data_IF_471133380021
#
_entry.id   IF_471133380021
#
_cell.length_a   1.000
_cell.length_b   1.000
_cell.length_c   1.000
_cell.angle_alpha   90.00
_cell.angle_beta   90.00
_cell.angle_gamma   90.00
#
_symmetry.space_group_name_H-M   'P 1'
#
loop_
_entity.id
_entity.type
_entity.pdbx_description
1 polymer ?
#
# COMPACT_ATOMS: atom_id res chain seq x y z
N UNK A 1 -11.99 23.34 12.85
CA UNK A 1 -11.83 22.11 14.10
C UNK A 1 -11.05 21.31 13.45
N UNK A 2 -9.84 20.62 13.21
CA UNK A 2 -9.80 19.36 12.91
C UNK A 2 -10.66 18.83 13.18
N UNK A 3 -11.30 17.96 12.37
CA UNK A 3 -12.43 17.12 11.80
C UNK A 3 -11.76 15.66 12.54
N UNK A 4 -11.98 15.28 13.83
CA UNK A 4 -11.44 14.22 14.81
C UNK A 4 -11.84 12.80 13.71
N UNK A 5 -11.37 11.62 14.18
CA UNK A 5 -11.45 10.74 13.78
C UNK A 5 -13.22 10.38 13.48
N UNK A 6 -13.94 9.92 12.45
CA UNK A 6 -15.56 9.66 12.79
C UNK A 6 -15.53 8.81 13.40
N UNK A 7 -16.80 8.48 14.07
CA UNK A 7 -17.40 7.23 14.15
C UNK A 7 -18.51 7.04 13.62
N UNK A 8 -18.53 5.70 13.55
CA UNK A 8 -19.88 4.97 13.28
C UNK A 8 -20.47 3.95 14.29
N UNK A 9 -21.38 3.64 14.24
CA UNK A 9 -22.61 3.04 14.60
C UNK A 9 -21.49 1.73 14.20
N UNK A 10 -21.74 0.17 14.99
CA UNK A 10 -21.25 -0.87 14.36
C UNK A 10 -21.64 -2.11 15.75
N UNK A 11 -22.46 -2.81 15.17
CA UNK A 11 -22.29 -4.33 16.03
C UNK A 11 -21.03 -5.16 16.34
N UNK A 12 -20.57 -5.04 17.56
CA UNK A 12 -19.22 -6.30 17.40
C UNK A 12 -20.11 -7.57 17.53
N UNK A 13 -19.37 -8.28 17.24
CA UNK A 13 -19.61 -9.99 17.15
C UNK A 13 -20.28 -10.19 18.39
N UNK A 14 -19.84 -9.90 19.46
CA UNK A 14 -19.85 -10.38 21.08
C UNK A 14 -20.98 -9.48 22.15
N UNK A 15 -21.29 -8.68 21.36
CA UNK A 15 -22.40 -7.77 21.28
C UNK A 15 -23.65 -8.17 21.13
N UNK A 16 -24.63 -7.33 21.93
CA UNK A 16 -26.11 -7.44 21.33
C UNK A 16 -26.09 -5.98 20.83
N UNK A 17 -25.92 -4.65 21.41
CA UNK A 17 -26.20 -3.59 21.00
C UNK A 17 -25.09 -3.08 20.62
N UNK A 18 -25.65 -1.55 18.80
CA UNK A 18 -24.80 -1.06 18.66
C UNK A 18 -23.51 -0.49 19.17
N UNK A 19 -22.37 -0.25 18.99
CA UNK A 19 -21.46 0.72 20.13
C UNK A 19 -21.08 1.46 18.87
N UNK A 20 -20.54 3.01 19.42
CA UNK A 20 -20.06 4.11 18.27
C UNK A 20 -17.96 3.76 18.54
N UNK A 21 -17.82 3.10 17.54
CA UNK A 21 -16.59 3.26 17.27
C UNK A 21 -15.59 4.01 16.05
N UNK A 22 -14.28 3.86 15.81
CA UNK A 22 -13.77 5.02 15.01
C UNK A 22 -13.84 3.95 13.49
N UNK A 23 -13.83 5.25 12.99
CA UNK A 23 -13.85 4.52 11.38
C UNK A 23 -12.94 3.56 11.09
N UNK A 24 -11.74 4.09 11.56
CA UNK A 24 -10.73 3.08 10.87
C UNK A 24 -10.74 1.60 11.87
N UNK A 25 -11.17 1.58 12.86
CA UNK A 25 -10.98 0.35 13.87
C UNK A 25 -12.27 -0.45 13.04
N UNK A 26 -13.25 0.34 12.57
CA UNK A 26 -14.26 -0.43 11.48
C UNK A 26 -13.92 -0.78 10.58
N UNK A 27 -12.57 -0.37 9.71
CA UNK A 27 -12.48 -0.68 8.02
C UNK A 27 -11.41 -1.49 8.75
N UNK A 28 -10.77 -1.68 9.78
CA UNK A 28 -9.33 -2.66 9.78
C UNK A 28 -10.43 -4.23 9.95
N UNK A 29 -11.31 -4.24 10.32
CA UNK A 29 -12.33 -5.48 10.90
C UNK A 29 -12.66 -6.04 8.91
N UNK A 30 -12.17 -5.05 8.13
CA UNK A 30 -12.69 -5.28 7.00
C UNK A 30 -11.39 -5.75 6.08
N UNK A 31 -10.19 -5.82 6.93
CA UNK A 31 -9.05 -6.51 6.54
C UNK A 31 -8.46 -4.73 5.88
N UNK A 32 -9.00 -3.88 6.23
CA UNK A 32 -8.67 -2.24 5.00
C UNK A 32 -7.61 -1.71 5.77
N UNK A 33 -5.96 -1.31 5.59
CA UNK A 33 -4.66 -0.93 6.36
C UNK A 33 -4.51 0.50 5.25
N UNK A 34 -4.33 1.26 5.95
CA UNK A 34 -4.13 2.45 5.62
C UNK A 34 -2.68 3.20 6.13
N UNK A 35 -2.23 3.48 4.71
CA UNK A 35 -0.54 4.01 4.91
C UNK A 35 -0.62 5.83 4.28
N UNK A 36 -1.35 6.38 5.09
CA UNK A 36 -1.74 7.96 4.07
C UNK A 36 -0.70 8.99 4.69
N UNK A 37 0.26 8.67 5.26
CA UNK A 37 1.19 9.46 5.95
C UNK A 37 2.61 9.23 5.12
N UNK A 38 3.23 9.76 6.14
CA UNK A 38 5.04 10.30 5.76
C UNK A 38 5.67 8.54 6.71
N UNK A 39 6.32 7.82 6.04
CA UNK A 39 6.61 6.53 6.50
C UNK A 39 7.96 6.87 7.98
N UNK A 40 7.71 6.80 9.43
CA UNK A 40 8.36 6.75 10.35
C UNK A 40 8.17 5.83 11.25
N UNK A 41 9.00 5.42 12.38
CA UNK A 41 9.24 4.39 12.79
C UNK A 41 7.60 4.25 13.80
N UNK A 42 7.23 5.13 14.06
CA UNK A 42 5.86 5.02 14.81
C UNK A 42 4.88 4.53 13.92
N UNK A 43 4.45 5.50 12.71
CA UNK A 43 3.59 4.90 11.76
C UNK A 43 3.76 3.12 10.94
N UNK A 44 4.97 2.96 10.64
CA UNK A 44 5.20 2.20 10.15
C UNK A 44 5.00 0.70 11.58
N UNK A 45 5.31 1.16 12.31
CA UNK A 45 5.48 -0.27 13.62
C UNK A 45 3.94 -0.04 13.77
N UNK A 46 2.42 0.75 13.65
CA UNK A 46 1.18 1.00 13.66
C UNK A 46 0.46 -0.27 12.67
N UNK A 47 1.24 -0.09 11.48
CA UNK A 47 0.47 -0.31 10.15
C UNK A 47 1.21 -1.80 9.88
N UNK A 48 2.38 -2.46 10.62
CA UNK A 48 2.73 -3.70 10.59
C UNK A 48 2.35 -4.58 11.68
N UNK A 49 1.93 -3.68 12.83
CA UNK A 49 1.21 -4.30 13.96
C UNK A 49 -0.02 -4.72 13.43
N UNK A 50 -1.43 -3.72 12.81
CA UNK A 50 -2.43 -4.18 12.12
C UNK A 50 -2.46 -5.21 11.23
N UNK A 51 -0.92 -5.37 10.45
CA UNK A 51 -1.30 -6.41 9.47
C UNK A 51 -0.62 -7.97 9.85
N UNK A 52 -0.21 -7.76 11.06
CA UNK A 52 0.43 -8.73 11.79
C UNK A 52 -1.08 -9.44 12.82
N UNK A 53 -1.73 -8.55 13.16
CA UNK A 53 -3.26 -8.97 14.16
C UNK A 53 -4.22 -9.58 13.00
N UNK A 54 -4.26 -8.63 11.85
CA UNK A 54 -4.88 -9.29 10.73
C UNK A 54 -4.45 -10.72 10.17
N UNK A 55 -3.14 -11.10 10.09
CA UNK A 55 -3.06 -12.28 10.01
C UNK A 55 -2.78 -13.39 10.96
N UNK A 56 -2.88 -13.22 12.07
CA UNK A 56 -3.19 -14.01 13.57
C UNK A 56 -4.66 -14.19 13.70
N UNK A 57 -5.55 -12.87 13.35
CA UNK A 57 -6.72 -13.57 13.34
C UNK A 57 -7.31 -14.32 12.27
N UNK A 58 -7.23 -14.69 11.15
CA UNK A 58 -7.32 -15.32 10.23
C UNK A 58 -5.88 -15.30 8.98
N UNK A 59 -5.63 -16.48 8.86
CA UNK A 59 -4.36 -15.90 8.02
C UNK A 59 -4.43 -16.81 6.54
N UNK A 60 -6.06 -16.83 6.11
CA UNK A 60 -6.39 -17.42 4.78
C UNK A 60 -7.54 -16.07 4.00
N UNK A 61 -7.58 -14.90 4.74
CA UNK A 61 -8.07 -13.91 3.99
C UNK A 61 -7.52 -12.58 3.72
N UNK A 62 -7.35 -12.58 2.75
CA UNK A 62 -6.32 -11.36 2.19
C UNK A 62 -6.67 -10.23 2.97
N UNK A 63 -5.24 -8.87 2.66
CA UNK A 63 -5.45 -7.73 3.13
C UNK A 63 -5.83 -6.91 1.80
N UNK A 64 -5.95 -5.72 2.03
CA UNK A 64 -5.85 -4.74 1.57
C UNK A 64 -5.02 -3.07 2.13
N UNK A 65 -4.19 -3.04 0.85
CA UNK A 65 -3.60 -1.83 1.75
C UNK A 65 -3.68 -0.57 0.66
N UNK A 66 -4.02 0.62 1.54
CA UNK A 66 -4.39 1.74 0.72
C UNK A 66 -2.91 2.76 1.01
N UNK A 67 -2.35 3.00 0.15
CA UNK A 67 -1.24 3.72 0.00
C UNK A 67 -1.41 5.21 -0.47
N UNK A 68 -1.24 6.24 0.17
CA UNK A 68 -0.99 7.70 0.31
C UNK A 68 0.47 8.62 0.74
N UNK A 69 0.85 8.34 0.47
CA UNK A 69 2.61 8.45 1.14
C UNK A 69 3.55 9.57 0.04
N UNK A 70 4.28 10.16 0.42
CA UNK A 70 5.29 10.73 -0.05
C UNK A 70 6.67 9.95 -0.06
N UNK A 71 6.81 9.05 0.55
CA UNK A 71 7.82 8.13 1.20
C UNK A 71 7.90 8.36 2.90
N UNK A 72 9.36 7.51 3.74
CA UNK A 72 9.85 7.90 4.44
C UNK A 72 10.82 7.37 4.64
N UNK A 73 11.55 7.04 6.23
CA UNK A 73 12.52 6.04 6.17
C UNK A 73 12.62 4.56 5.91
N UNK A 74 13.62 4.61 5.05
CA UNK A 74 14.21 3.31 4.24
C UNK A 74 13.79 1.79 5.10
N UNK A 75 14.37 1.63 6.36
CA UNK A 75 14.27 0.74 7.20
C UNK A 75 12.76 0.36 7.38
N UNK A 76 12.09 1.16 8.51
CA UNK A 76 10.77 1.04 8.25
C UNK A 76 9.68 0.74 7.62
N UNK A 77 10.11 1.21 6.25
CA UNK A 77 9.48 1.12 4.65
C UNK A 77 9.82 -0.41 4.44
N UNK A 78 10.85 -0.86 4.37
CA UNK A 78 11.63 -2.02 4.11
C UNK A 78 10.62 -2.99 4.91
N UNK A 79 10.65 -3.60 6.37
CA UNK A 79 9.57 -4.38 6.82
C UNK A 79 8.06 -3.96 6.60
N UNK A 80 7.85 -2.78 5.96
CA UNK A 80 6.04 -3.24 5.53
C UNK A 80 6.30 -3.49 4.11
N UNK A 81 7.15 -3.42 3.83
CA UNK A 81 7.58 -4.12 1.76
C UNK A 81 7.69 -5.40 2.23
N UNK A 82 8.11 -6.01 3.11
CA UNK A 82 8.42 -7.49 3.23
C UNK A 82 6.99 -8.04 3.65
N UNK A 83 6.12 -7.54 4.65
CA UNK A 83 4.81 -7.93 4.76
C UNK A 83 4.08 -7.51 3.54
N UNK A 84 4.19 -6.68 2.86
CA UNK A 84 3.31 -6.70 1.84
C UNK A 84 3.50 -7.72 0.68
N UNK A 85 4.63 -8.19 0.43
CA UNK A 85 5.60 -9.36 -0.57
C UNK A 85 5.18 -10.35 0.24
N UNK A 86 4.41 -11.09 1.01
CA UNK A 86 4.13 -11.96 1.92
C UNK A 86 3.17 -12.93 1.31
N UNK A 87 3.11 -14.15 0.77
CA UNK A 87 2.05 -14.50 0.11
C UNK A 87 1.09 -15.19 1.28
N UNK A 88 1.19 -15.44 2.41
CA UNK A 88 0.36 -15.58 3.17
C UNK A 88 -0.48 -14.80 4.37
N UNK A 89 -1.58 -14.29 4.55
CA UNK A 89 -2.15 -14.08 3.38
C UNK A 89 -1.55 -13.28 2.36
N UNK A 90 -2.37 -12.62 1.16
CA UNK A 90 -1.91 -11.58 0.22
C UNK A 90 -2.33 -10.55 1.27
N UNK A 91 -1.21 -9.54 0.31
CA UNK A 91 -1.61 -8.45 0.36
C UNK A 91 -1.99 -7.49 -1.57
N UNK A 92 -3.03 -6.80 -1.02
CA UNK A 92 -3.28 -6.40 -2.40
C UNK A 92 -2.74 -4.61 -2.20
N UNK A 93 -2.52 -4.25 -3.15
CA UNK A 93 -2.25 -2.74 -3.05
C UNK A 93 -2.78 -1.69 -3.69
N UNK A 94 -3.22 -0.51 -2.98
CA UNK A 94 -3.80 0.19 -3.53
C UNK A 94 -3.30 1.98 -3.77
N UNK A 95 -2.50 2.43 -4.85
CA UNK A 95 -1.79 3.56 -4.89
C UNK A 95 -3.65 4.69 -4.53
N UNK A 96 -3.01 5.40 -3.70
CA UNK A 96 -4.21 6.46 -4.07
C UNK A 96 -3.61 8.13 -3.41
N UNK A 97 -3.81 9.09 -4.30
CA UNK A 97 -3.40 9.92 -4.38
C UNK A 97 -1.55 10.32 -4.72
N UNK A 98 -1.08 9.97 -3.39
CA UNK A 98 0.72 10.01 -3.91
C UNK A 98 1.28 8.68 -3.55
N UNK A 99 1.62 7.74 -4.30
CA UNK A 99 2.98 6.57 -3.83
C UNK A 99 4.17 6.97 -4.35
N UNK A 100 5.00 7.72 -3.66
CA UNK A 100 6.54 8.11 -3.69
C UNK A 100 7.54 7.53 -3.08
N UNK A 101 8.85 7.20 -3.16
CA UNK A 101 9.89 6.86 -2.93
C UNK A 101 9.82 4.83 -2.47
N UNK A 102 9.86 4.96 -0.98
CA UNK A 102 9.69 4.13 0.01
C UNK A 102 7.88 3.99 -0.60
N UNK A 103 7.15 4.54 -0.36
CA UNK A 103 5.45 4.13 -0.74
C UNK A 103 5.25 3.86 -1.98
N UNK A 104 6.28 3.92 -3.34
CA UNK A 104 6.32 2.81 -4.52
C UNK A 104 6.58 1.57 -4.24
N UNK A 105 7.81 1.77 -3.65
CA UNK A 105 8.44 -0.14 -3.39
C UNK A 105 7.44 -0.86 -2.83
N UNK A 106 6.82 0.09 -1.41
CA UNK A 106 5.50 -0.60 -1.16
C UNK A 106 4.31 -1.08 -1.70
N UNK A 107 4.41 -0.44 -3.03
CA UNK A 107 3.12 -0.24 -3.98
C UNK A 107 2.94 -1.49 -4.51
N UNK A 108 4.36 -1.74 -5.12
CA UNK A 108 5.01 -2.20 -5.88
C UNK A 108 5.24 -3.99 -5.40
N UNK A 109 4.90 -4.01 -4.34
CA UNK A 109 5.66 -5.29 -3.68
C UNK A 109 3.72 -6.12 -3.04
N UNK A 110 3.05 -5.35 -3.05
CA UNK A 110 1.39 -6.31 -3.34
C UNK A 110 1.87 -7.56 -3.78
N UNK A 111 0.37 -8.39 -4.08
CA UNK A 111 0.37 -9.29 -4.75
C UNK A 111 0.22 -8.94 -6.37
N UNK A 112 1.37 -10.29 -7.09
CA UNK A 112 1.78 -9.43 -8.40
C UNK A 112 -0.19 -10.07 -9.22
N UNK A 113 -0.09 -9.04 -10.53
CA UNK A 113 -1.56 -9.08 -11.01
C UNK A 113 -2.65 -8.08 -10.69
N UNK A 114 -2.54 -7.94 -9.44
CA UNK A 114 -3.68 -7.56 -8.38
C UNK A 114 -3.23 -6.23 -7.92
N UNK A 115 -2.01 -5.42 -7.98
CA UNK A 115 -1.61 -3.75 -7.82
C UNK A 115 -2.25 -2.75 -8.70
N UNK A 116 -2.75 -1.72 -8.22
CA UNK A 116 -3.65 -1.00 -8.61
C UNK A 116 -3.01 0.56 -8.17
N UNK A 117 -2.84 1.24 -9.19
CA UNK A 117 -3.03 2.61 -8.64
C UNK A 117 -4.36 3.44 -9.58
N UNK A 118 -4.68 4.17 -8.65
CA UNK A 118 -5.90 5.37 -8.91
C UNK A 118 -5.74 6.65 -9.77
N UNK A 119 -7.14 6.51 -10.92
CA UNK A 119 -6.31 7.45 -12.17
C UNK A 119 -5.77 8.58 -11.68
N UNK A 120 -5.90 9.39 -11.11
CA UNK A 120 -4.77 10.82 -10.43
C UNK A 120 -4.05 10.55 -9.71
N UNK A 121 -3.64 9.06 -9.07
CA UNK A 121 -2.25 8.91 -8.41
C UNK A 121 -1.29 9.17 -9.14
N UNK A 122 -0.12 9.72 -8.68
CA UNK A 122 0.98 9.81 -9.02
C UNK A 122 1.89 8.75 -8.33
N UNK A 123 2.85 8.17 -9.14
CA UNK A 123 3.78 7.03 -8.46
C UNK A 123 5.67 7.75 -8.60
N UNK A 124 6.55 7.86 -7.71
CA UNK A 124 7.82 8.08 -7.94
C UNK A 124 8.90 7.41 -7.15
N UNK A 125 9.88 7.01 -7.92
CA UNK A 125 10.96 6.34 -7.28
C UNK A 125 12.47 6.86 -7.54
N UNK A 126 13.00 7.19 -6.49
CA UNK A 126 14.28 7.21 -6.15
C UNK A 126 15.34 6.75 -5.32
N UNK A 127 16.42 6.82 -5.50
CA UNK A 127 17.05 6.46 -4.71
C UNK A 127 17.37 7.04 -3.40
N UNK A 128 17.67 5.94 -2.65
CA UNK A 128 17.59 6.59 -1.20
C UNK A 128 18.85 7.16 -0.93
N UNK A 129 18.06 8.08 0.34
CA UNK A 129 19.25 9.39 0.77
C UNK A 129 19.86 9.25 1.63
N UNK A 130 21.28 9.52 2.13
CA UNK A 130 21.79 9.26 3.59
C UNK A 130 21.20 10.86 4.32
N UNK A 131 21.40 10.55 5.63
CA UNK A 131 21.14 11.66 6.23
C UNK A 131 22.10 12.54 6.57
N UNK A 132 23.92 12.24 6.31
CA UNK A 132 25.09 13.01 6.18
C UNK A 132 25.25 13.73 4.80
N UNK A 133 25.66 14.48 5.43
CA UNK A 133 26.57 15.25 4.22
C UNK A 133 27.56 15.11 3.64
N UNK A 134 27.68 15.27 2.51
CA UNK A 134 28.93 14.67 1.83
C UNK A 134 30.31 15.20 2.59
N UNK A 135 30.88 15.77 3.21
CA UNK A 135 31.69 15.94 4.27
C UNK A 135 31.65 15.50 5.33
N UNK A 136 30.64 14.70 5.71
CA UNK A 136 30.38 13.84 7.25
C UNK A 136 30.74 12.20 6.92
N UNK A 137 30.08 12.24 5.10
CA UNK A 137 30.55 10.88 4.97
C UNK A 137 31.78 9.65 5.25
N UNK A 138 32.77 10.37 4.94
CA UNK A 138 34.17 10.03 5.48
C UNK A 138 34.60 9.74 6.84
N UNK A 139 33.57 9.98 7.77
CA UNK A 139 33.64 10.11 9.47
C UNK A 139 32.30 9.25 9.24
N UNK A 140 31.65 8.87 8.93
CA UNK A 140 30.35 7.85 8.63
C UNK A 140 30.41 6.81 7.62
N UNK A 141 31.86 5.53 7.30
CA UNK A 141 31.99 5.04 6.23
C UNK A 141 31.13 4.08 5.93
N UNK A 142 30.85 3.19 7.25
CA UNK A 142 29.97 2.36 7.23
C UNK A 142 28.93 2.72 7.28
N UNK A 143 28.00 3.21 7.36
CA UNK A 143 26.83 4.02 7.08
C UNK A 143 26.55 4.15 5.62
N UNK A 144 27.60 5.06 4.97
CA UNK A 144 27.48 5.55 3.45
C UNK A 144 27.90 3.81 2.84
N UNK A 145 27.99 3.58 3.27
CA UNK A 145 28.55 1.85 2.21
C UNK A 145 27.14 0.96 2.31
N UNK A 146 26.26 1.71 4.09
CA UNK A 146 25.42 0.47 4.00
C UNK A 146 24.02 1.19 2.86
N UNK A 147 24.53 2.46 2.54
CA UNK A 147 23.00 2.68 2.30
C UNK A 147 23.35 2.68 0.59
N UNK A 148 24.67 2.23 -0.12
CA UNK A 148 24.58 1.77 -0.70
C UNK A 148 24.11 0.76 -1.81
N UNK A 149 24.84 -0.31 -0.33
CA UNK A 149 24.31 -1.52 -0.76
C UNK A 149 22.46 -2.00 -0.64
N UNK A 150 21.83 -0.85 0.36
CA UNK A 150 20.60 -1.04 0.18
C UNK A 150 20.01 -0.38 -1.01
N UNK A 151 20.40 0.82 -1.74
CA UNK A 151 20.69 0.92 -2.96
C UNK A 151 20.43 0.08 -4.24
N UNK A 152 21.32 -0.49 -4.32
CA UNK A 152 21.52 -2.05 -5.06
C UNK A 152 20.36 -3.17 -4.70
N UNK A 153 19.70 -3.11 -2.89
CA UNK A 153 19.17 -4.06 -3.20
C UNK A 153 18.00 -3.85 -3.79
N UNK A 154 17.44 -2.69 -3.36
CA UNK A 154 16.24 -1.80 -3.75
C UNK A 154 15.97 -2.09 -5.46
N UNK A 155 17.05 -1.04 -6.20
CA UNK A 155 17.11 -2.07 -7.29
C UNK A 155 16.60 -2.82 -7.89
N UNK A 156 17.45 -4.22 -7.37
CA UNK A 156 17.47 -5.69 -7.67
C UNK A 156 15.87 -5.86 -7.13
N UNK A 157 15.30 -5.41 -6.30
CA UNK A 157 13.59 -5.56 -5.98
C UNK A 157 12.68 -5.45 -6.78
N UNK A 158 13.16 -3.87 -7.73
CA UNK A 158 11.93 -3.06 -8.84
C UNK A 158 12.14 -3.81 -10.05
N UNK A 159 13.67 -4.40 -10.39
CA UNK A 159 13.94 -5.21 -11.68
C UNK A 159 13.45 -6.61 -11.66
N UNK A 160 12.91 -7.24 -10.26
CA UNK A 160 12.50 -8.33 -9.99
C UNK A 160 11.25 -8.75 -10.40
N UNK A 161 10.41 -7.39 -9.89
CA UNK A 161 9.13 -7.21 -9.60
C UNK A 161 8.46 -6.59 -11.03
N UNK A 162 9.38 -5.61 -11.51
CA UNK A 162 9.04 -4.71 -12.62
C UNK A 162 9.25 -5.44 -13.67
N UNK A 163 10.37 -6.28 -14.15
CA UNK A 163 10.73 -6.70 -15.51
C UNK A 163 11.74 -5.98 -16.30
N UNK A 164 11.82 -4.43 -15.36
CA UNK A 164 12.91 -3.98 -16.22
C UNK A 164 13.90 -4.03 -16.70
N UNK A 165 15.23 -3.70 -17.21
CA UNK A 165 16.77 -3.87 -17.05
C UNK A 165 16.99 -3.13 -15.99
N UNK A 166 18.20 -3.63 -15.41
CA UNK A 166 18.81 -2.93 -14.34
C UNK A 166 18.82 -1.66 -14.12
N UNK A 167 19.25 -1.71 -15.47
CA UNK A 167 20.15 -0.13 -15.79
C UNK A 167 18.84 1.33 -16.35
N UNK A 168 17.71 0.48 -16.70
CA UNK A 168 16.16 1.75 -16.88
C UNK A 168 15.95 1.88 -15.40
N UNK A 169 16.40 0.59 -14.46
CA UNK A 169 15.34 0.70 -13.12
C UNK A 169 16.95 2.21 -12.28
N UNK A 170 18.12 1.42 -12.46
CA UNK A 170 19.02 2.62 -12.13
C UNK A 170 19.05 3.76 -12.66
N UNK A 171 18.43 4.58 -13.39
CA UNK A 171 18.22 5.46 -14.17
C UNK A 171 17.44 6.50 -13.48
N UNK A 172 15.98 5.69 -13.23
CA UNK A 172 15.17 5.94 -13.10
C UNK A 172 15.10 6.38 -11.71
N UNK A 173 15.99 5.68 -10.55
CA UNK A 173 16.28 5.95 -9.44
C UNK A 173 17.28 7.11 -9.18
N UNK A 174 17.86 7.56 -10.15
CA UNK A 174 19.21 8.53 -10.03
C UNK A 174 18.32 10.16 -9.73
N UNK A 175 17.60 10.13 -10.14
CA UNK A 175 16.32 11.54 -10.07
C UNK A 175 15.10 11.42 -9.59
N UNK A 176 14.51 11.98 -9.06
CA UNK A 176 12.84 11.98 -8.81
C UNK A 176 11.90 11.80 -10.10
N UNK A 177 11.97 10.97 -10.70
CA UNK A 177 10.84 10.60 -11.70
C UNK A 177 9.47 10.60 -11.23
N UNK A 178 8.40 11.36 -11.77
CA UNK A 178 7.35 11.07 -11.28
C UNK A 178 6.67 10.35 -12.82
N UNK A 179 5.46 8.99 -12.84
CA UNK A 179 4.82 8.68 -13.41
C UNK A 179 3.62 9.13 -12.92
N UNK A 180 2.44 8.98 -13.88
CA UNK A 180 1.44 8.60 -14.17
C UNK A 180 1.01 7.27 -13.60
N UNK A 181 -0.24 7.14 -13.55
CA UNK A 181 -0.87 5.58 -13.17
C UNK A 181 -0.71 4.82 -14.14
N UNK A 182 -0.79 5.48 -15.42
CA UNK A 182 -0.42 4.54 -16.77
C UNK A 182 1.05 4.26 -17.25
N UNK A 183 2.03 5.05 -16.86
CA UNK A 183 3.42 5.30 -17.12
C UNK A 183 3.62 3.77 -15.91
N UNK A 184 3.56 4.27 -14.66
CA UNK A 184 3.73 2.98 -13.58
C UNK A 184 3.20 1.47 -14.01
N UNK A 185 1.80 1.49 -14.62
CA UNK A 185 1.78 0.48 -15.09
C UNK A 185 2.30 -0.59 -15.99
N UNK A 186 2.35 0.45 -17.09
CA UNK A 186 3.47 0.62 -18.50
C UNK A 186 5.05 -0.09 -17.76
N UNK A 187 5.09 0.76 -16.84
CA UNK A 187 6.88 0.46 -16.09
C UNK A 187 6.67 -0.99 -15.49
N UNK A 188 5.55 -1.25 -14.63
CA UNK A 188 5.30 -2.85 -14.49
C UNK A 188 5.23 -2.56 -12.26
N UNK A 189 5.07 -1.34 -11.98
CA UNK A 189 5.28 -0.96 -10.51
C UNK A 189 3.81 -1.43 -10.12
N UNK A 190 2.54 -1.30 -11.11
CA UNK A 190 1.21 -1.45 -10.59
C UNK A 190 0.69 -2.39 -11.43
N UNK A 191 -0.18 -3.77 -11.71
CA UNK A 191 -0.71 -4.22 -12.65
C UNK A 191 -1.83 -3.57 -13.21
N UNK A 192 -2.87 -2.67 -12.76
CA UNK A 192 -3.51 -1.39 -13.37
C UNK A 192 -4.03 -0.66 -13.10
N UNK A 193 -4.46 0.35 -13.59
CA UNK A 193 -5.67 2.16 -13.18
C UNK A 193 -7.00 1.48 -13.19
N UNK A 194 -7.17 1.82 -11.69
CA UNK A 194 -8.49 1.28 -11.72
C UNK A 194 -9.39 2.42 -10.53
N UNK A 195 -10.63 2.70 -10.62
CA UNK A 195 -11.15 3.40 -9.76
C UNK A 195 -12.58 3.58 -9.09
N UNK A 196 -12.75 2.17 -9.41
CA UNK A 196 -14.46 2.03 -9.05
C UNK A 196 -14.05 0.61 -7.91
N UNK A 197 -14.56 0.84 -6.58
CA UNK A 197 -14.23 0.02 -5.96
C UNK A 197 -16.38 -0.53 -5.81
N UNK A 198 -16.64 -1.92 -6.04
CA UNK A 198 -17.44 -2.31 -5.67
C UNK A 198 -17.44 -3.09 -4.38
N UNK A 199 -18.61 -2.75 -3.58
CA UNK A 199 -19.39 -3.36 -2.56
C UNK A 199 -20.29 -3.95 -2.76
N UNK A 200 -20.30 -5.70 -2.53
CA UNK A 200 -21.52 -6.21 -2.54
C UNK A 200 -21.64 -6.87 -1.36
N UNK A 201 -23.17 -6.72 -0.62
CA UNK A 201 -23.18 -7.62 0.75
C UNK A 201 -23.57 -9.23 -0.14
N UNK A 202 -23.40 -9.80 1.43
CA UNK A 202 -22.91 -11.11 0.76
C UNK A 202 -24.61 -11.52 1.07
N UNK A 203 -25.52 -12.07 0.40
CA UNK A 203 -26.92 -12.86 0.84
C UNK A 203 -27.04 -13.24 2.08
N UNK A 204 -27.90 -12.88 3.05
CA UNK A 204 -28.15 -13.50 4.23
C UNK A 204 -28.58 -14.49 4.62
N UNK A 205 -27.87 -15.54 5.10
CA UNK A 205 -28.68 -17.20 5.13
C UNK A 205 -30.11 -17.16 5.91
N UNK A 206 -30.85 -17.49 5.98
CA UNK A 206 -31.92 -17.81 7.33
C UNK A 206 -31.43 -17.84 8.44
N UNK A 207 -31.84 -16.28 8.57
CA UNK A 207 -31.80 -16.53 10.53
C UNK A 207 -30.89 -15.70 11.23
N UNK A 208 -29.67 -15.16 10.21
CA UNK A 208 -29.33 -14.16 9.75
C UNK A 208 -29.08 -12.24 10.25
N UNK A 209 -28.52 -12.11 10.90
CA UNK A 209 -29.14 -10.82 11.52
C UNK A 209 -28.44 -9.86 10.35
N UNK A 210 -29.89 -9.12 9.65
CA UNK A 210 -28.90 -7.98 8.55
C UNK A 210 -27.68 -6.95 8.95
N UNK A 211 -27.70 -6.91 10.34
CA UNK A 211 -26.78 -5.89 10.61
C UNK A 211 -25.74 -6.52 11.03
N UNK A 212 -25.53 -7.98 10.69
CA UNK A 212 -24.27 -8.48 10.86
C UNK A 212 -23.58 -8.84 9.21
N UNK A 213 -24.03 -8.49 7.87
CA UNK A 213 -24.47 -8.24 7.04
C UNK A 213 -22.68 -8.27 6.45
N UNK A 214 -21.66 -8.68 6.02
CA UNK A 214 -20.41 -8.43 5.83
C UNK A 214 -20.44 -7.54 4.39
N UNK A 215 -20.07 -6.93 4.04
CA UNK A 215 -19.86 -6.19 2.52
C UNK A 215 -18.63 -6.94 2.15
N UNK A 216 -18.62 -7.71 0.97
CA UNK A 216 -17.06 -7.57 0.14
C UNK A 216 -16.78 -6.92 -0.70
N UNK A 217 -15.72 -6.83 -0.36
CA UNK A 217 -15.12 -5.65 -1.59
C UNK A 217 -14.01 -6.13 -2.74
N UNK A 218 -14.24 -5.65 -3.66
CA UNK A 218 -13.44 -5.76 -4.32
C UNK A 218 -12.97 -4.74 -5.47
N UNK A 219 -11.98 -4.54 -6.32
CA UNK A 219 -11.66 -3.38 -7.13
C UNK A 219 -11.52 -4.18 -8.30
N UNK A 220 -12.42 -3.58 -9.02
CA UNK A 220 -12.70 -3.79 -11.03
C UNK A 220 -11.43 -3.78 -11.49
N UNK A 221 -11.46 -4.29 -12.51
CA UNK A 221 -10.53 -4.54 -13.44
C UNK A 221 -11.15 -3.26 -14.28
N UNK A 222 -10.51 -3.02 -15.37
CA UNK A 222 -10.74 -2.12 -16.27
C UNK A 222 -11.31 -3.28 -17.59
N UNK A 223 -11.01 -4.19 -17.55
CA UNK A 223 -11.36 -5.26 -18.57
C UNK A 223 -12.76 -5.89 -18.10
N UNK A 224 -13.33 -5.15 -17.04
CA UNK A 224 -14.65 -5.42 -15.97
C UNK A 224 -16.06 -4.41 -16.96
N UNK A 225 -15.18 -3.45 -17.06
CA UNK A 225 -16.31 -2.21 -17.93
C UNK A 225 -15.82 -1.83 -19.32
N UNK A 226 -17.20 -1.94 -20.64
CA UNK A 226 -17.34 -1.39 -21.79
C UNK A 226 -17.19 -0.06 -21.45
N UNK A 227 -15.94 0.38 -21.97
CA UNK A 227 -15.39 1.96 -21.86
C UNK A 227 -16.46 2.62 -22.01
N UNK A 228 -15.81 3.78 -21.19
CA UNK A 228 -16.46 4.93 -21.10
C UNK A 228 -15.39 6.10 -20.70
N UNK A 229 -14.52 6.54 -21.38
CA UNK A 229 -13.82 7.26 -21.80
C UNK A 229 -13.57 8.97 -20.95
N UNK A 230 -12.91 8.71 -19.55
CA UNK A 230 -12.65 10.05 -19.12
C UNK A 230 -11.16 10.43 -19.56
N UNK A 231 -11.48 11.25 -21.03
CA UNK A 231 -10.10 12.02 -21.19
C UNK A 231 -10.54 13.55 -20.48
N UNK A 232 -9.16 13.95 -19.96
CA UNK A 232 -8.58 15.33 -19.73
C UNK A 232 -7.62 15.49 -20.03
#
# INVERSE_FOLDING_TARGET
MPVGVPKVLFLLPEEEEESWVDLYNRLSRQRFVFLSQEIVHKSANQVLGLMIHLTLEDNTKDQYLFLNSPGGGLLPGLGIFDMAASKQPYVFTVGLGQCASMASLILCGGKLTERVAFPHARVMLHQPYSLYSLSEMPENLEETELILKLRVRVAKTYVKITHQRFETIWDHMGRDIFMTPKEAQAFGVVDFVGGKFEFYYKPLKPGEDPKRQLAEFRIRRPDDDIEVDFEY
#
